data_IF_220082053342
#
_entry.id   IF_220082053342
#
_cell.length_a   1.000
_cell.length_b   1.000
_cell.length_c   1.000
_cell.angle_alpha   90.00
_cell.angle_beta   90.00
_cell.angle_gamma   90.00
#
_symmetry.space_group_name_H-M   'P 1'
#
loop_
_entity.id
_entity.type
_entity.pdbx_description
1 polymer ?
#
# COMPACT_ATOMS: atom_id res chain seq x y z
N UNK A 1 36.29 2.01 -3.51
CA UNK A 1 36.85 2.08 -1.82
C UNK A 1 37.74 2.82 -1.01
N UNK A 2 37.40 3.78 -0.49
CA UNK A 2 37.71 5.35 -0.11
C UNK A 2 38.85 5.51 0.51
N UNK A 3 40.30 5.82 -0.12
CA UNK A 3 41.43 5.50 1.08
C UNK A 3 41.49 6.06 1.99
N UNK A 4 40.58 6.54 3.35
CA UNK A 4 40.45 7.13 4.50
C UNK A 4 39.74 5.91 5.20
N UNK A 5 38.83 5.05 4.81
CA UNK A 5 38.98 3.46 5.26
C UNK A 5 40.07 2.56 5.31
N UNK A 6 40.84 2.31 4.24
CA UNK A 6 41.77 1.76 4.72
C UNK A 6 43.29 2.54 6.27
N UNK A 7 42.92 3.66 5.87
CA UNK A 7 44.00 4.37 7.48
C UNK A 7 43.16 4.36 8.55
N UNK A 8 41.53 3.93 8.33
CA UNK A 8 40.84 3.89 9.63
C UNK A 8 41.18 2.11 10.12
N UNK A 9 41.31 1.44 9.30
CA UNK A 9 41.49 0.05 9.32
C UNK A 9 43.01 -0.23 9.84
N UNK A 10 44.25 0.54 9.53
CA UNK A 10 45.89 0.26 9.69
C UNK A 10 46.05 1.39 11.63
N UNK A 11 44.71 1.78 12.14
CA UNK A 11 45.09 3.01 12.81
C UNK A 11 44.54 2.00 14.22
N UNK A 12 43.81 0.94 13.99
CA UNK A 12 43.03 0.81 14.89
C UNK A 12 41.61 1.84 15.72
N UNK A 13 41.54 2.68 14.75
CA UNK A 13 40.61 4.28 15.57
C UNK A 13 38.95 3.21 14.83
N UNK A 14 38.83 2.83 16.42
CA UNK A 14 37.35 2.58 16.62
C UNK A 14 36.73 3.80 16.37
N UNK A 15 37.00 4.88 17.21
CA UNK A 15 36.12 6.00 17.20
C UNK A 15 35.88 6.47 15.50
N UNK A 16 36.75 6.44 14.47
CA UNK A 16 36.41 6.91 13.12
C UNK A 16 36.11 5.48 11.97
N UNK A 17 35.89 4.25 12.89
CA UNK A 17 35.21 3.45 12.51
C UNK A 17 33.68 3.19 12.72
N UNK A 18 33.17 4.10 13.66
CA UNK A 18 31.99 3.90 14.41
C UNK A 18 31.16 5.08 13.48
N UNK A 19 31.88 6.03 13.66
CA UNK A 19 31.30 7.19 12.76
C UNK A 19 30.86 7.09 10.97
N UNK A 20 32.26 6.31 10.36
CA UNK A 20 31.62 5.76 9.25
C UNK A 20 30.69 5.07 8.94
N UNK A 21 30.34 3.84 10.29
CA UNK A 21 29.43 2.52 10.53
C UNK A 21 28.22 3.85 10.45
N UNK A 22 27.77 4.40 11.37
CA UNK A 22 27.26 5.33 11.92
C UNK A 22 26.24 5.87 10.43
N UNK A 23 26.87 6.06 9.65
CA UNK A 23 26.18 6.77 8.32
C UNK A 23 25.51 6.01 7.85
N UNK A 24 25.98 4.73 7.39
CA UNK A 24 25.55 3.51 6.65
C UNK A 24 24.45 2.59 6.95
N UNK A 25 24.10 3.31 8.24
CA UNK A 25 22.50 2.66 8.69
C UNK A 25 21.36 3.66 8.66
N UNK A 26 20.92 4.24 7.60
CA UNK A 26 19.62 4.92 7.43
C UNK A 26 18.80 3.27 6.40
N UNK A 27 18.84 2.73 6.94
CA UNK A 27 17.85 1.97 6.24
C UNK A 27 16.42 1.55 6.55
N UNK A 28 15.95 3.22 6.67
CA UNK A 28 15.06 3.42 7.12
C UNK A 28 14.20 5.09 6.17
N UNK A 29 15.07 5.48 5.41
CA UNK A 29 14.32 6.70 4.93
C UNK A 29 14.19 6.38 3.08
N UNK A 30 14.70 4.65 3.30
CA UNK A 30 14.48 4.59 1.31
C UNK A 30 12.96 4.54 1.13
N UNK A 31 12.16 4.01 2.13
CA UNK A 31 10.84 4.27 1.67
C UNK A 31 10.68 6.07 2.31
N UNK A 32 9.99 6.76 1.24
CA UNK A 32 9.92 6.32 -0.05
C UNK A 32 9.53 7.42 -0.90
N UNK A 33 10.32 8.71 -1.14
CA UNK A 33 10.40 10.03 -1.52
C UNK A 33 9.12 10.10 -2.67
N UNK A 34 8.69 8.85 -3.42
CA UNK A 34 7.69 8.54 -4.20
C UNK A 34 6.77 8.64 -3.84
N UNK A 35 6.64 7.61 -2.70
CA UNK A 35 4.97 7.41 -2.44
C UNK A 35 4.51 8.83 -1.47
N UNK A 36 5.83 9.21 -0.89
CA UNK A 36 5.49 10.72 0.00
C UNK A 36 4.98 11.47 -0.81
N UNK A 37 5.10 11.75 -2.41
CA UNK A 37 4.81 12.65 -3.10
C UNK A 37 3.19 12.12 -3.79
N UNK A 38 3.14 10.97 -3.73
CA UNK A 38 1.89 9.93 -3.89
C UNK A 38 0.56 10.71 -3.29
N UNK A 39 1.03 10.37 -1.65
CA UNK A 39 0.50 10.51 -0.58
C UNK A 39 0.26 11.79 -0.32
N UNK A 40 0.65 12.79 -0.68
CA UNK A 40 0.31 14.29 -0.52
C UNK A 40 -0.42 14.74 -1.76
N UNK A 41 -0.11 14.39 -3.43
CA UNK A 41 -1.20 14.63 -4.15
C UNK A 41 -2.57 14.08 -3.63
N UNK A 42 -2.79 12.54 -3.09
CA UNK A 42 -4.24 12.07 -2.86
C UNK A 42 -4.82 12.70 -2.10
N UNK A 43 -4.10 12.90 -1.07
CA UNK A 43 -4.66 14.11 -0.07
C UNK A 43 -5.02 15.11 -0.43
N UNK A 44 -4.74 15.78 -1.18
CA UNK A 44 -4.96 17.22 -1.97
C UNK A 44 -6.11 17.33 -2.87
N UNK A 45 -6.21 16.26 -3.41
CA UNK A 45 -7.76 15.32 -3.85
C UNK A 45 -8.55 15.37 -3.13
N UNK A 46 -8.37 14.30 -2.24
CA UNK A 46 -9.37 13.90 -1.17
C UNK A 46 -10.24 15.07 -0.43
N UNK A 47 -8.97 15.78 -0.37
CA UNK A 47 -9.29 17.51 0.55
C UNK A 47 -10.19 18.33 -0.39
N UNK A 48 -10.63 18.28 -2.10
CA UNK A 48 -11.08 18.66 -2.49
C UNK A 48 -12.76 17.92 -2.97
N UNK A 49 -12.63 16.62 -2.48
CA UNK A 49 -13.84 16.41 -2.75
C UNK A 49 -14.60 16.13 -1.60
N UNK A 50 -14.03 16.02 -0.41
CA UNK A 50 -14.10 15.64 1.13
C UNK A 50 -14.42 17.51 1.97
N UNK A 51 -15.49 18.69 1.67
CA UNK A 51 -15.54 19.53 2.09
C UNK A 51 -15.23 20.15 3.00
N UNK A 52 -15.51 18.74 4.32
CA UNK A 52 -16.07 18.81 5.16
C UNK A 52 -14.75 18.41 6.41
N UNK A 53 -13.52 18.18 5.48
CA UNK A 53 -12.75 17.76 6.05
C UNK A 53 -11.66 18.50 7.27
N UNK A 54 -11.67 19.42 6.10
CA UNK A 54 -11.37 20.42 7.06
C UNK A 54 -11.72 21.11 8.23
N UNK A 55 -12.97 20.85 7.88
CA UNK A 55 -14.04 21.36 9.54
C UNK A 55 -13.33 20.54 10.77
N UNK A 56 -13.08 18.98 10.83
CA UNK A 56 -12.82 18.25 11.78
C UNK A 56 -11.52 17.98 12.89
N UNK A 57 -10.45 17.21 12.12
CA UNK A 57 -9.46 17.25 12.15
C UNK A 57 -8.11 17.33 10.96
N UNK A 58 -7.86 18.39 10.62
CA UNK A 58 -7.08 18.78 10.01
C UNK A 58 -6.61 19.52 9.68
N UNK A 59 -6.83 20.68 10.97
CA UNK A 59 -6.37 21.78 11.17
C UNK A 59 -4.88 22.63 11.02
N UNK A 60 -4.03 21.85 11.29
CA UNK A 60 -2.74 22.28 11.72
C UNK A 60 -1.67 20.84 10.34
N UNK A 61 -0.75 22.47 9.57
CA UNK A 61 0.23 21.21 9.05
C UNK A 61 1.12 20.21 9.76
N UNK A 62 1.26 20.15 11.20
CA UNK A 62 1.44 19.06 12.40
C UNK A 62 0.52 17.94 12.17
N UNK A 63 -0.94 17.95 12.16
CA UNK A 63 -1.77 16.97 12.19
C UNK A 63 -1.81 16.20 10.47
N UNK A 64 -1.26 17.31 9.57
CA UNK A 64 -1.38 16.69 8.73
C UNK A 64 -0.14 15.84 8.22
N UNK A 65 0.18 15.64 8.64
CA UNK A 65 2.43 15.48 8.40
C UNK A 65 1.92 13.65 9.62
N UNK A 66 1.00 13.92 11.05
CA UNK A 66 1.28 12.59 11.36
C UNK A 66 0.03 11.76 10.49
N UNK A 67 -1.15 12.24 10.03
CA UNK A 67 -1.96 11.60 9.48
C UNK A 67 -1.15 10.64 7.90
N UNK A 68 -0.43 11.85 7.02
CA UNK A 68 0.39 11.52 5.73
C UNK A 68 1.23 10.61 6.31
N UNK A 69 1.90 10.55 7.63
CA UNK A 69 2.85 9.21 7.98
C UNK A 69 1.78 8.30 7.90
N UNK A 70 0.99 8.05 8.75
CA UNK A 70 -0.15 6.93 9.02
C UNK A 70 -0.54 6.34 7.92
N UNK A 71 -0.66 7.18 6.85
CA UNK A 71 -1.42 6.72 5.44
C UNK A 71 -0.37 6.26 4.87
N UNK A 72 0.76 6.75 5.20
CA UNK A 72 2.21 5.88 4.18
C UNK A 72 2.13 5.00 4.84
N UNK A 73 2.01 4.43 5.83
CA UNK A 73 2.17 3.18 6.98
C UNK A 73 1.29 2.33 6.35
N UNK A 74 -0.34 2.58 6.57
CA UNK A 74 -1.62 1.97 6.05
C UNK A 74 -0.91 1.65 4.73
N UNK A 75 -0.55 2.04 3.26
CA UNK A 75 0.07 1.61 2.63
C UNK A 75 0.54 0.88 2.15
N UNK A 76 1.62 1.17 2.92
CA UNK A 76 2.98 0.27 2.83
C UNK A 76 2.38 -1.41 3.59
N UNK A 77 1.58 -0.94 4.57
CA UNK A 77 1.39 -2.69 5.12
C UNK A 77 0.26 -3.49 3.92
N UNK A 78 -0.74 -2.57 3.61
CA UNK A 78 -1.97 -3.22 2.65
C UNK A 78 -1.45 -3.53 1.11
N UNK A 79 0.46 -3.09 0.75
CA UNK A 79 0.75 -3.35 -0.46
C UNK A 79 0.01 -2.57 -1.47
N UNK A 80 -0.61 -1.61 -1.10
CA UNK A 80 -1.36 -0.31 -2.20
C UNK A 80 -0.18 0.75 -2.86
N UNK A 81 0.41 0.12 -3.72
CA UNK A 81 1.68 0.75 -4.52
C UNK A 81 1.32 1.10 -5.92
N UNK A 82 0.34 0.73 -6.48
CA UNK A 82 -0.25 1.00 -7.68
C UNK A 82 -1.13 2.35 -7.90
N UNK A 83 -0.52 3.29 -9.20
CA UNK A 83 -1.33 4.30 -9.26
C UNK A 83 -2.93 4.02 -10.03
N UNK A 84 -2.86 2.80 -10.75
CA UNK A 84 -4.59 2.23 -10.94
C UNK A 84 -5.32 2.29 -9.75
N UNK A 85 -4.79 1.67 -8.60
CA UNK A 85 -5.36 1.24 -7.14
C UNK A 85 -5.93 2.37 -6.58
N UNK A 86 -4.94 3.81 -6.60
CA UNK A 86 -5.69 5.07 -5.93
C UNK A 86 -6.47 5.66 -6.85
N UNK A 87 -6.34 5.50 -7.81
CA UNK A 87 -7.33 6.21 -8.87
C UNK A 87 -8.26 5.93 -9.25
N UNK A 88 -9.08 4.09 -8.84
CA UNK A 88 -9.90 3.39 -8.77
C UNK A 88 -10.40 4.10 -7.13
N UNK A 89 -10.08 3.93 -6.44
CA UNK A 89 -9.84 4.35 -4.71
C UNK A 89 -10.88 6.07 -4.57
N UNK A 90 -10.01 6.47 -5.45
CA UNK A 90 -10.43 7.93 -6.00
C UNK A 90 -11.65 8.37 -6.89
N UNK A 91 -11.89 7.40 -7.77
CA UNK A 91 -13.29 7.38 -8.12
C UNK A 91 -14.20 6.85 -7.40
N UNK A 92 -13.97 5.91 -6.65
CA UNK A 92 -15.47 5.67 -5.29
C UNK A 92 -15.42 6.50 -4.09
N UNK A 93 -14.27 7.31 -3.73
CA UNK A 93 -14.34 8.56 -3.06
C UNK A 93 -15.40 9.61 -3.57
N UNK A 94 -15.22 10.09 -4.96
CA UNK A 94 -16.12 10.89 -5.25
C UNK A 94 -17.77 10.63 -6.14
N UNK A 95 -17.60 9.42 -5.74
CA UNK A 95 -18.87 8.49 -5.63
C UNK A 95 -19.28 8.54 -4.60
N UNK A 96 -18.51 8.66 -3.78
CA UNK A 96 -19.65 8.98 -1.99
C UNK A 96 -20.35 9.91 -1.64
N UNK A 97 -21.30 9.84 -0.90
CA UNK A 97 -22.23 10.10 -0.68
C UNK A 97 -22.33 11.00 0.83
N UNK A 98 -21.39 10.76 1.40
CA UNK A 98 -20.65 10.90 2.44
C UNK A 98 -19.73 12.23 2.69
N UNK A 99 -20.05 13.33 3.82
CA UNK A 99 -19.18 14.55 3.18
C UNK A 99 -17.93 14.26 4.19
N UNK A 100 -17.94 13.57 4.98
CA UNK A 100 -16.85 12.73 5.78
C UNK A 100 -15.60 12.20 5.07
N UNK A 101 -14.20 13.30 6.05
CA UNK A 101 -12.77 11.96 5.60
C UNK A 101 -13.39 10.33 6.05
N UNK A 102 -12.93 9.77 5.02
CA UNK A 102 -12.66 8.30 5.10
C UNK A 102 -11.64 8.36 5.67
N UNK A 103 -11.52 6.99 6.74
CA UNK A 103 -10.49 5.99 7.50
C UNK A 103 -9.46 5.86 6.52
N UNK A 104 -8.48 5.43 6.71
CA UNK A 104 -7.03 4.85 6.06
C UNK A 104 -7.97 3.35 5.72
N UNK A 105 -8.14 2.78 6.17
CA UNK A 105 -8.49 1.24 6.05
C UNK A 105 -9.83 1.13 4.77
N UNK A 106 -10.55 2.69 4.96
CA UNK A 106 -12.00 2.34 4.37
C UNK A 106 -11.19 3.02 2.86
N UNK A 107 -10.41 4.02 2.79
CA UNK A 107 -10.04 4.46 1.65
C UNK A 107 -9.21 3.20 0.70
N UNK A 108 -8.57 1.88 1.43
CA UNK A 108 -7.74 1.28 1.09
C UNK A 108 -8.58 0.04 0.72
N UNK A 109 -9.94 0.11 1.04
CA UNK A 109 -10.97 -1.41 0.74
C UNK A 109 -11.56 -0.79 -0.75
N UNK A 110 -11.69 0.93 -1.01
CA UNK A 110 -12.01 1.59 -2.49
C UNK A 110 -10.75 1.43 -3.29
N UNK A 111 -9.57 1.32 -2.95
CA UNK A 111 -8.69 0.70 -3.70
C UNK A 111 -8.63 -0.32 -4.12
N UNK A 112 -8.90 -1.26 -3.44
CA UNK A 112 -8.81 -3.24 -3.54
C UNK A 112 -10.02 -3.21 -4.57
N UNK A 113 -11.49 -2.82 -4.05
CA UNK A 113 -12.84 -2.58 -4.70
C UNK A 113 -12.46 -1.97 -6.43
N UNK A 114 -11.95 -1.34 -6.51
CA UNK A 114 -11.67 -1.04 -7.93
C UNK A 114 -10.32 -1.62 -8.87
N UNK A 115 -9.97 -3.15 -7.98
CA UNK A 115 -9.07 -3.53 -9.11
C UNK A 115 -10.01 -4.79 -10.11
N UNK A 116 -11.06 -5.16 -10.45
CA UNK A 116 -12.30 -5.67 -11.07
C UNK A 116 -13.11 -5.07 -11.49
N UNK A 117 -13.85 -5.17 -11.97
CA UNK A 117 -15.43 -4.92 -12.41
C UNK A 117 -16.25 -5.88 -11.72
N UNK A 118 -15.77 -6.81 -11.27
CA UNK A 118 -16.37 -8.21 -10.96
C UNK A 118 -16.36 -8.46 -9.31
N UNK A 119 -15.49 -7.44 -9.04
CA UNK A 119 -15.56 -7.85 -6.85
C UNK A 119 -13.93 -8.49 -6.84
N UNK A 120 -13.46 -9.29 -7.67
CA UNK A 120 -12.28 -10.28 -7.52
C UNK A 120 -10.83 -9.09 -7.96
N UNK A 121 -9.69 -9.95 -7.06
CA UNK A 121 -8.87 -9.24 -7.79
C UNK A 121 -8.09 -10.26 -8.51
N UNK A 122 -7.32 -10.04 -9.38
CA UNK A 122 -5.73 -11.08 -10.54
C UNK A 122 -5.82 -11.84 -8.77
N UNK A 123 -5.25 -11.48 -8.20
CA UNK A 123 -3.99 -12.44 -7.17
C UNK A 123 -5.56 -13.32 -5.94
N UNK A 124 -6.45 -12.99 -6.24
CA UNK A 124 -7.53 -13.74 -5.66
C UNK A 124 -7.97 -14.90 -6.57
N UNK A 125 -7.99 -14.62 -7.72
CA UNK A 125 -8.08 -16.09 -8.84
C UNK A 125 -7.14 -17.03 -8.81
N UNK A 126 -5.86 -16.05 -8.59
CA UNK A 126 -4.74 -17.13 -9.09
C UNK A 126 -4.38 -18.30 -7.69
N UNK A 127 -4.51 -17.44 -6.45
CA UNK A 127 -4.84 -18.01 -5.26
C UNK A 127 -5.50 -19.78 -5.28
N UNK A 128 -7.26 -19.06 -5.89
CA UNK A 128 -8.02 -19.72 -5.97
C UNK A 128 -7.75 -21.04 -6.87
N UNK A 129 -6.97 -20.44 -8.06
CA UNK A 129 -6.61 -21.69 -9.02
C UNK A 129 -5.53 -22.60 -8.09
N UNK A 130 -4.46 -22.18 -8.16
CA UNK A 130 -3.51 -23.13 -7.31
C UNK A 130 -4.24 -23.88 -6.24
N UNK A 131 -5.42 -23.03 -5.42
CA UNK A 131 -6.18 -24.31 -4.49
C UNK A 131 -6.74 -25.38 -5.22
N UNK A 132 -7.52 -25.07 -5.90
CA UNK A 132 -8.14 -25.72 -7.29
C UNK A 132 -7.03 -27.49 -7.95
N UNK A 133 -5.71 -26.62 -8.58
CA UNK A 133 -4.94 -27.50 -8.92
C UNK A 133 -3.88 -28.66 -7.93
N UNK A 134 -4.25 -28.06 -6.67
CA UNK A 134 -3.96 -29.34 -5.92
C UNK A 134 -4.77 -29.90 -5.47
N UNK A 135 -5.98 -29.91 -5.58
CA UNK A 135 -7.72 -30.77 -5.24
C UNK A 135 -7.96 -31.25 -5.84
N UNK A 136 -7.57 -31.07 -7.33
CA UNK A 136 -8.00 -31.96 -8.72
C UNK A 136 -8.48 -33.07 -8.73
N UNK A 137 -7.43 -34.01 -8.23
CA UNK A 137 -7.76 -35.55 -8.00
C UNK A 137 -9.19 -35.71 -7.87
N UNK A 138 -9.40 -34.93 -6.39
CA UNK A 138 -10.11 -34.85 -5.80
C UNK A 138 -11.72 -34.42 -6.38
N UNK A 139 -11.10 -33.61 -7.23
CA UNK A 139 -13.07 -33.12 -7.91
C UNK A 139 -12.65 -32.96 -9.19
N UNK A 140 -13.38 -33.92 -10.12
CA UNK A 140 -13.23 -33.87 -11.36
C UNK A 140 -13.55 -32.97 -12.66
N UNK A 141 -14.02 -32.33 -12.35
CA UNK A 141 -14.43 -30.47 -13.12
C UNK A 141 -14.32 -29.43 -11.65
N UNK A 142 -14.32 -28.26 -12.38
CA UNK A 142 -14.12 -27.11 -11.64
C UNK A 142 -15.44 -26.89 -11.22
N UNK A 143 -16.43 -27.32 -11.66
CA UNK A 143 -17.43 -26.89 -11.05
C UNK A 143 -18.21 -27.75 -9.81
N UNK A 144 -17.67 -28.87 -9.35
CA UNK A 144 -17.82 -29.62 -8.19
C UNK A 144 -16.43 -29.20 -7.15
N UNK A 145 -15.64 -28.36 -7.54
CA UNK A 145 -14.74 -27.48 -6.97
C UNK A 145 -15.64 -26.41 -5.63
N UNK A 146 -15.30 -26.78 -4.20
CA UNK A 146 -16.10 -25.70 -3.56
C UNK A 146 -14.91 -24.27 -3.79
N UNK A 147 -15.04 -23.55 -4.57
CA UNK A 147 -14.66 -21.73 -4.82
C UNK A 147 -14.77 -21.22 -4.01
N UNK A 148 -14.47 -20.14 -3.22
CA UNK A 148 -14.46 -19.27 -2.33
C UNK A 148 -15.38 -18.10 -2.57
N UNK A 149 -16.26 -18.22 -2.12
CA UNK A 149 -17.42 -16.77 -2.19
C UNK A 149 -18.52 -17.34 -3.27
N UNK A 150 -18.28 -18.83 -3.98
CA UNK A 150 -19.11 -19.00 -5.08
C UNK A 150 -19.18 -18.60 -6.31
N UNK A 151 -18.43 -17.73 -6.40
CA UNK A 151 -18.27 -16.59 -7.50
C UNK A 151 -18.23 -17.57 -9.14
N UNK A 152 -19.27 -17.08 -9.78
CA UNK A 152 -19.17 -17.75 -11.23
C UNK A 152 -17.68 -17.72 -12.00
N UNK A 153 -17.22 -16.82 -11.68
CA UNK A 153 -15.78 -16.51 -12.46
C UNK A 153 -14.36 -17.78 -12.41
N UNK A 154 -14.77 -18.02 -10.98
CA UNK A 154 -13.74 -18.96 -11.05
C UNK A 154 -13.76 -20.26 -11.45
N UNK A 155 -14.62 -20.75 -11.62
CA UNK A 155 -15.34 -22.42 -12.42
C UNK A 155 -14.27 -21.92 -14.00
N UNK A 156 -14.21 -20.97 -14.34
CA UNK A 156 -13.78 -20.81 -15.79
C UNK A 156 -12.17 -20.76 -15.61
N UNK A 157 -11.32 -21.08 -14.36
CA UNK A 157 -10.14 -20.60 -14.49
C UNK A 157 -9.23 -21.78 -14.47
#
# INVERSE_FOLDING_TARGET
MTPDLYRAIQNRDGEMLARMAGDSYDGRKVVNADAEKLVDMLFENLMQVFPASTQTNLRTDADIRVAKQQWIAAFAESGITSREQLSAGMQKARSSQSPFWPSPGQFISWCREGSGALGVSVDDIMSEYWRWRKLVFRYPTSEQFPWRDKNPLYYHV
#
